data_IF_764084337838
#
_entry.id   IF_764084337838
#
_cell.length_a   1.000
_cell.length_b   1.000
_cell.length_c   1.000
_cell.angle_alpha   90.00
_cell.angle_beta   90.00
_cell.angle_gamma   90.00
#
_symmetry.space_group_name_H-M   'P 1'
#
loop_
_entity.id
_entity.type
_entity.pdbx_description
1 polymer ?
#
# COMPACT_ATOMS: atom_id res chain seq x y z
N UNK A 1 -3.17 35.41 1.10
CA UNK A 1 -3.85 34.37 1.23
C UNK A 1 -4.57 33.75 0.90
N UNK A 2 -4.54 33.42 -0.42
CA UNK A 2 -4.90 32.76 -1.16
C UNK A 2 -3.94 31.73 -1.22
N UNK A 3 -2.87 31.99 -0.94
CA UNK A 3 -1.98 30.45 -1.59
C UNK A 3 -2.41 29.14 -0.78
N UNK A 4 -2.95 28.79 0.31
CA UNK A 4 -3.02 27.63 0.32
C UNK A 4 -3.96 26.89 -0.13
N UNK A 5 -4.75 27.74 -0.99
CA UNK A 5 -5.61 27.36 -2.03
C UNK A 5 -5.73 26.59 -3.28
N UNK A 6 -4.39 26.77 -4.03
CA UNK A 6 -3.93 26.52 -4.59
C UNK A 6 -3.25 24.85 -4.70
N UNK A 7 -3.01 24.78 -3.38
CA UNK A 7 -2.02 23.19 -3.27
C UNK A 7 -3.17 22.75 -2.88
N UNK A 8 -3.95 22.63 -1.75
CA UNK A 8 -5.32 21.98 -1.45
C UNK A 8 -5.75 21.69 -2.23
N UNK A 9 -6.55 22.42 -3.67
CA UNK A 9 -7.35 21.74 -4.69
C UNK A 9 -6.36 20.60 -5.10
N UNK A 10 -4.82 20.95 -5.54
CA UNK A 10 -4.70 19.66 -6.69
C UNK A 10 -4.14 18.26 -5.42
N UNK A 11 -3.94 18.10 -4.22
CA UNK A 11 -3.79 17.56 -3.48
C UNK A 11 -5.41 16.33 -3.38
N UNK A 12 -6.45 17.03 -3.46
CA UNK A 12 -7.59 16.86 -3.61
C UNK A 12 -8.43 16.10 -4.95
N UNK A 13 -7.88 16.69 -5.30
CA UNK A 13 -7.78 16.04 -6.75
C UNK A 13 -7.28 14.53 -7.03
N UNK A 14 -6.09 14.64 -6.40
CA UNK A 14 -5.01 13.20 -6.71
C UNK A 14 -6.22 12.20 -5.82
N UNK A 15 -6.98 12.49 -4.81
CA UNK A 15 -7.34 11.62 -4.06
C UNK A 15 -8.29 11.11 -4.62
N UNK A 16 -9.02 12.14 -5.57
CA UNK A 16 -10.13 11.86 -6.04
C UNK A 16 -10.14 11.35 -7.12
N UNK A 17 -8.90 11.41 -8.30
CA UNK A 17 -8.97 10.81 -9.27
C UNK A 17 -8.78 9.75 -9.55
N UNK A 18 -8.97 8.45 -8.22
CA UNK A 18 -8.88 7.08 -8.81
C UNK A 18 -10.83 6.80 -8.67
N UNK A 19 -10.10 6.05 -10.37
CA UNK A 19 -11.88 5.86 -10.52
C UNK A 19 -12.31 4.55 -10.02
N UNK A 20 -13.49 4.25 -10.49
CA UNK A 20 -13.95 2.66 -10.23
C UNK A 20 -13.07 1.44 -11.11
N UNK A 21 -12.84 2.13 -11.94
CA UNK A 21 -12.07 1.06 -12.60
C UNK A 21 -10.46 0.57 -12.20
N UNK A 22 -10.11 2.09 -11.50
CA UNK A 22 -8.83 1.73 -11.17
C UNK A 22 -8.61 1.13 -10.09
N UNK A 23 -9.91 1.14 -8.95
CA UNK A 23 -10.01 0.64 -7.48
C UNK A 23 -10.37 -0.77 -8.25
N UNK A 24 -10.45 -1.65 -9.27
CA UNK A 24 -11.25 -2.57 -9.60
C UNK A 24 -9.64 -3.18 -10.01
N UNK A 25 -9.08 -2.34 -10.81
CA UNK A 25 -7.60 -3.13 -11.26
C UNK A 25 -6.92 -3.43 -10.12
N UNK A 26 -7.03 -2.57 -8.83
CA UNK A 26 -6.06 -2.72 -8.19
C UNK A 26 -6.79 -3.94 -7.01
N UNK A 27 -7.96 -3.70 -6.74
CA UNK A 27 -8.56 -5.06 -6.59
C UNK A 27 -8.28 -6.66 -7.13
N UNK A 28 -8.28 -6.29 -7.75
CA UNK A 28 -7.55 -8.07 -8.79
C UNK A 28 -6.45 -8.54 -8.48
N UNK A 29 -5.21 -7.27 -8.68
CA UNK A 29 -4.04 -7.97 -8.18
C UNK A 29 -4.05 -8.28 -6.74
N UNK A 30 -4.70 -7.65 -5.77
CA UNK A 30 -4.47 -7.64 -4.90
C UNK A 30 -5.19 -8.93 -4.43
N UNK A 31 -6.20 -9.78 -5.16
CA UNK A 31 -6.42 -10.99 -5.06
C UNK A 31 -5.43 -11.81 -5.14
N UNK A 32 -5.05 -11.69 -6.27
CA UNK A 32 -4.07 -12.39 -6.87
C UNK A 32 -2.51 -12.72 -5.95
N UNK A 33 -1.97 -11.57 -5.61
CA UNK A 33 -1.06 -11.81 -4.64
C UNK A 33 -2.00 -12.42 -3.58
N UNK A 34 -2.73 -12.01 -2.73
CA UNK A 34 -3.04 -12.64 -1.85
C UNK A 34 -3.27 -14.71 -1.59
N UNK A 35 -3.29 -14.89 -3.17
CA UNK A 35 -2.95 -16.43 -3.06
C UNK A 35 -1.53 -16.87 -2.82
N UNK A 36 -0.97 -16.42 -2.53
CA UNK A 36 0.86 -16.76 -2.64
C UNK A 36 0.49 -16.92 -1.21
N UNK A 37 1.77 -18.51 -1.44
CA UNK A 37 1.52 -18.95 0.21
C UNK A 37 2.38 -17.80 1.04
N UNK A 38 1.38 -18.09 2.16
CA UNK A 38 1.62 -17.22 3.61
C UNK A 38 1.41 -15.78 3.96
N UNK A 39 0.88 -15.50 2.23
CA UNK A 39 0.52 -14.07 2.15
C UNK A 39 -0.89 -13.45 2.93
N UNK A 40 -1.35 -13.20 4.21
CA UNK A 40 -2.12 -12.88 4.95
C UNK A 40 -3.72 -11.49 4.58
N UNK A 41 -2.55 -10.95 3.96
CA UNK A 41 -3.05 -9.22 3.68
C UNK A 41 -2.64 -8.75 2.78
N UNK A 42 -3.27 -8.36 1.14
CA UNK A 42 -3.04 -7.27 0.48
C UNK A 42 -4.11 -6.19 0.16
N UNK A 43 -3.23 -4.91 0.54
CA UNK A 43 -4.26 -3.50 0.06
C UNK A 43 -3.71 -2.35 -0.12
N UNK A 44 -4.21 -1.83 -0.55
CA UNK A 44 -3.72 -0.66 -1.64
C UNK A 44 -4.52 0.67 -0.42
N UNK A 45 -3.33 1.19 0.35
CA UNK A 45 -4.06 2.58 0.68
C UNK A 45 -3.22 3.49 0.07
N UNK A 46 -4.59 4.73 0.84
CA UNK A 46 -4.00 5.77 -0.27
C UNK A 46 -3.66 6.87 0.78
N UNK A 47 -2.99 8.04 0.43
CA UNK A 47 -2.12 8.94 0.93
C UNK A 47 -2.81 9.41 2.82
N UNK A 48 -3.84 9.15 2.68
CA UNK A 48 -4.52 9.48 4.17
C UNK A 48 -4.26 8.02 5.31
N UNK A 49 -3.80 6.55 4.72
CA UNK A 49 -3.47 6.07 5.46
C UNK A 49 -4.95 4.92 4.99
N UNK A 50 -5.69 4.98 4.05
CA UNK A 50 -7.08 4.51 4.20
C UNK A 50 -7.01 3.84 3.26
N UNK A 51 -8.05 1.82 3.63
CA UNK A 51 -7.60 0.99 2.69
C UNK A 51 -8.84 1.61 1.29
N UNK A 52 -7.84 1.45 0.20
CA UNK A 52 -8.64 1.57 -0.97
C UNK A 52 -9.39 0.34 -1.84
N UNK A 53 -8.19 -0.74 -2.11
CA UNK A 53 -8.20 -1.59 -2.53
C UNK A 53 -7.82 -3.07 -1.35
N UNK A 54 -8.39 -4.18 -2.14
CA UNK A 54 -7.73 -4.87 -1.06
C UNK A 54 -8.02 -5.46 0.34
N UNK A 55 -7.45 -5.94 1.06
CA UNK A 55 -7.65 -6.16 2.74
C UNK A 55 -7.32 -7.69 2.65
N UNK A 56 -7.76 -8.11 4.01
CA UNK A 56 -7.19 -9.46 4.56
C UNK A 56 -7.75 -10.42 3.98
N UNK A 57 -6.81 -11.50 3.47
CA UNK A 57 -7.03 -12.59 3.24
C UNK A 57 -8.44 -13.05 4.00
N UNK A 58 -9.81 -13.67 3.45
CA UNK A 58 -10.76 -14.16 3.94
C UNK A 58 -10.18 -15.48 5.30
N UNK A 59 -10.94 -15.40 6.25
CA UNK A 59 -10.84 -15.79 7.26
C UNK A 59 -9.42 -15.54 7.80
N UNK A 60 -8.77 -14.71 7.57
CA UNK A 60 -7.16 -14.36 8.09
C UNK A 60 -7.83 -12.80 9.36
N UNK A 61 -7.46 -12.64 10.46
CA UNK A 61 -7.75 -11.70 11.36
C UNK A 61 -6.90 -11.41 12.57
N UNK A 62 -5.40 -11.17 12.04
CA UNK A 62 -4.41 -10.77 12.66
C UNK A 62 -4.69 -9.90 13.88
N UNK A 63 -5.36 -9.02 13.47
CA UNK A 63 -6.08 -7.59 13.98
C UNK A 63 -7.31 -8.10 14.77
N UNK A 64 -7.47 -8.00 16.03
CA UNK A 64 -8.39 -7.94 16.31
C UNK A 64 -9.92 -6.87 16.30
N UNK A 65 -9.20 -5.50 16.07
CA UNK A 65 -10.23 -4.61 16.19
C UNK A 65 -9.85 -3.61 14.77
N UNK A 66 -11.25 -3.00 14.37
CA UNK A 66 -11.26 -2.07 13.12
C UNK A 66 -9.75 -0.63 13.31
N UNK A 67 -10.25 -0.46 14.87
CA UNK A 67 -9.23 0.77 15.22
C UNK A 67 -7.57 0.63 15.05
N UNK A 68 -7.64 -0.50 15.29
CA UNK A 68 -5.98 -1.07 15.15
C UNK A 68 -5.46 -1.59 13.69
N UNK A 69 -6.44 -1.57 12.92
CA UNK A 69 -6.24 -1.40 11.36
C UNK A 69 -6.05 -0.53 10.79
N UNK A 70 -6.79 0.58 10.90
CA UNK A 70 -6.69 1.73 10.89
C UNK A 70 -5.58 2.27 10.94
N UNK A 71 -4.69 2.57 12.10
CA UNK A 71 -3.95 3.05 13.05
C UNK A 71 -2.84 1.95 12.41
N UNK A 72 -3.11 1.12 12.22
CA UNK A 72 -1.57 0.73 11.23
C UNK A 72 -1.65 0.87 9.59
N UNK A 73 -2.28 1.07 9.07
CA UNK A 73 -2.40 1.98 7.73
C UNK A 73 -1.57 3.12 7.81
N UNK A 74 -2.32 3.89 9.28
CA UNK A 74 -2.20 5.28 8.82
C UNK A 74 -0.77 4.98 9.31
N UNK A 75 0.30 4.31 10.03
CA UNK A 75 1.48 4.42 10.54
C UNK A 75 2.09 3.77 9.58
N UNK A 76 2.04 2.84 9.03
CA UNK A 76 2.98 2.55 7.70
C UNK A 76 2.89 3.82 6.63
N UNK A 77 1.58 4.06 6.25
CA UNK A 77 2.03 5.88 5.62
C UNK A 77 3.05 6.88 5.93
N UNK A 78 2.64 6.90 7.05
CA UNK A 78 3.75 8.32 8.02
C UNK A 78 4.97 7.56 7.88
N UNK A 79 5.38 6.70 8.19
CA UNK A 79 6.91 6.08 7.76
C UNK A 79 7.17 6.03 6.95
N UNK A 80 7.01 5.53 5.54
CA UNK A 80 6.75 5.85 4.32
C UNK A 80 7.31 7.29 4.08
N UNK A 81 6.83 8.33 4.18
CA UNK A 81 6.18 9.80 3.91
C UNK A 81 7.64 10.13 4.35
N UNK A 82 8.10 10.06 5.74
CA UNK A 82 9.51 10.14 7.09
C UNK A 82 10.64 9.37 5.93
N UNK A 83 10.66 8.56 5.52
CA UNK A 83 12.10 7.64 4.91
C UNK A 83 12.15 8.76 3.13
N UNK A 84 10.99 8.79 2.53
CA UNK A 84 11.09 9.68 1.77
C UNK A 84 11.69 11.11 1.20
N UNK A 85 11.73 11.72 2.65
CA UNK A 85 12.79 12.74 2.73
C UNK A 85 14.12 12.40 2.16
N UNK A 86 14.26 11.40 2.41
CA UNK A 86 16.12 10.99 2.14
C UNK A 86 15.65 10.44 0.47
N UNK A 87 15.28 10.83 -0.35
CA UNK A 87 14.97 10.12 -1.51
C UNK A 87 16.44 11.14 -2.64
N UNK A 88 16.21 12.50 -2.57
CA UNK A 88 17.18 13.31 -2.73
C UNK A 88 18.86 12.98 -2.99
N UNK A 89 18.33 11.94 -1.48
CA UNK A 89 19.96 11.60 -1.33
C UNK A 89 20.39 10.01 -1.40
N UNK A 90 19.20 9.44 -1.20
CA UNK A 90 19.43 8.10 -1.18
C UNK A 90 18.56 7.14 -2.35
N UNK A 91 18.30 8.04 -3.43
CA UNK A 91 16.97 8.20 -4.70
C UNK A 91 15.98 7.41 -3.70
N UNK A 92 14.66 7.15 -5.01
CA UNK A 92 13.26 6.71 -4.47
C UNK A 92 13.27 5.77 -4.14
N UNK A 93 12.17 4.99 -2.97
CA UNK A 93 12.11 3.72 -2.38
C UNK A 93 11.69 2.99 -3.53
N UNK A 94 12.20 1.68 -3.46
CA UNK A 94 11.80 0.61 -4.25
C UNK A 94 10.69 -0.16 -3.32
N UNK A 95 10.98 -0.53 -2.01
CA UNK A 95 10.11 -1.19 -1.27
C UNK A 95 11.12 -1.10 0.59
N UNK A 96 9.68 -1.26 1.54
CA UNK A 96 10.31 -1.30 2.88
C UNK A 96 9.41 -2.56 3.04
N UNK A 97 10.63 -3.39 3.63
CA UNK A 97 10.26 -5.08 4.38
C UNK A 97 10.49 -5.07 5.88
N UNK A 98 10.14 -5.43 6.79
CA UNK A 98 10.17 -5.36 7.96
C UNK A 98 9.76 -6.39 8.43
N UNK A 99 10.74 -7.93 8.77
CA UNK A 99 10.65 -8.72 9.42
C UNK A 99 10.10 -9.01 10.97
N UNK A 100 9.15 -9.26 11.94
CA UNK A 100 9.06 -9.65 12.96
C UNK A 100 8.63 -10.52 13.32
N UNK A 101 8.79 -10.83 14.72
CA UNK A 101 8.75 -11.86 15.29
C UNK A 101 7.07 -12.74 14.99
N UNK A 102 6.35 -11.85 14.68
CA UNK A 102 4.80 -12.85 14.31
C UNK A 102 3.86 -11.97 13.00
N UNK A 103 5.20 -11.25 12.10
CA UNK A 103 4.11 -10.58 10.98
C UNK A 103 5.39 -10.27 9.94
N UNK A 104 5.02 -10.51 8.51
CA UNK A 104 6.47 -9.80 7.82
C UNK A 104 5.53 -8.99 7.53
N UNK A 105 5.78 -7.44 7.31
CA UNK A 105 5.27 -6.39 7.00
C UNK A 105 6.14 -5.89 5.45
N UNK A 106 5.38 -5.76 3.99
CA UNK A 106 6.05 -5.09 3.41
C UNK A 106 5.17 -4.05 2.50
N UNK A 107 5.95 -2.81 1.96
CA UNK A 107 5.34 -2.01 1.57
C UNK A 107 5.64 -1.55 0.29
N UNK A 108 5.06 -1.36 -0.86
CA UNK A 108 5.88 -1.48 -2.23
C UNK A 108 4.67 0.00 -2.43
N UNK A 109 5.56 1.27 -2.78
CA UNK A 109 4.84 1.98 -3.45
C UNK A 109 4.21 2.28 -5.02
N UNK A 110 3.13 2.54 -5.00
CA UNK A 110 2.36 2.75 -6.51
C UNK A 110 1.74 4.01 -6.84
N UNK A 111 2.55 5.51 -7.42
CA UNK A 111 2.10 6.13 -7.10
C UNK A 111 2.20 6.83 -5.85
N UNK A 112 1.33 7.35 -5.80
CA UNK A 112 0.69 7.89 -4.27
C UNK A 112 0.20 7.30 -3.10
N UNK A 113 0.08 6.03 -3.65
CA UNK A 113 -0.46 5.09 -2.97
C UNK A 113 0.83 3.89 -2.49
N UNK A 114 0.16 3.47 -1.86
CA UNK A 114 1.03 1.99 -1.39
C UNK A 114 0.18 0.52 -1.48
N UNK A 115 0.87 -0.50 -1.88
CA UNK A 115 0.56 -1.58 -1.56
C UNK A 115 1.25 -2.53 -0.26
N UNK A 116 0.26 -2.52 0.87
CA UNK A 116 0.87 -3.27 1.93
C UNK A 116 0.22 -4.50 1.94
N UNK A 117 1.26 -5.56 2.25
CA UNK A 117 1.64 -6.66 2.41
C UNK A 117 1.62 -7.24 3.55
N UNK A 118 0.84 -8.16 4.01
CA UNK A 118 1.24 -8.99 5.17
C UNK A 118 1.49 -10.00 5.44
N UNK A 119 2.31 -10.70 5.98
CA UNK A 119 2.33 -12.60 5.54
C UNK A 119 2.86 -12.72 7.10
N UNK A 120 3.17 -14.33 7.26
CA UNK A 120 3.29 -15.15 7.91
C UNK A 120 5.19 -14.66 8.46
N UNK A 121 5.25 -14.79 9.82
CA UNK A 121 6.88 -14.20 9.90
C UNK A 121 8.23 -14.78 9.38
N UNK A 122 7.84 -16.56 8.52
CA UNK A 122 8.78 -17.20 7.56
C UNK A 122 8.95 -17.13 6.46
N UNK A 123 7.96 -16.13 5.68
CA UNK A 123 7.29 -15.93 4.60
C UNK A 123 8.60 -15.46 3.96
N UNK A 124 8.89 -15.68 2.58
CA UNK A 124 9.58 -15.58 1.41
C UNK A 124 9.22 -14.25 0.65
N UNK A 125 9.98 -13.18 1.46
CA UNK A 125 10.13 -11.92 1.15
C UNK A 125 10.32 -11.75 -0.39
N UNK A 126 11.33 -11.92 -0.62
CA UNK A 126 11.75 -11.53 -1.80
C UNK A 126 10.60 -12.25 -2.82
N UNK A 127 10.28 -13.57 -2.73
CA UNK A 127 9.27 -13.76 -3.61
C UNK A 127 8.63 -13.14 -4.25
N UNK A 128 7.82 -12.69 -2.89
CA UNK A 128 6.14 -11.70 -2.65
C UNK A 128 6.63 -10.68 -3.45
N UNK A 129 7.41 -9.81 -2.81
CA UNK A 129 7.85 -8.35 -3.57
C UNK A 129 8.28 -8.56 -5.00
N UNK A 130 8.49 -9.84 -5.52
CA UNK A 130 9.28 -10.11 -7.10
C UNK A 130 7.29 -9.70 -7.51
N UNK A 131 6.30 -10.66 -6.91
CA UNK A 131 5.30 -11.09 -7.43
C UNK A 131 4.45 -9.77 -7.33
N UNK A 132 4.24 -8.80 -6.31
CA UNK A 132 3.86 -7.65 -6.16
C UNK A 132 4.76 -6.37 -7.31
N UNK A 133 5.67 -6.35 -7.64
CA UNK A 133 6.13 -6.09 -8.36
C UNK A 133 5.79 -5.95 -10.17
N UNK A 134 5.08 -7.54 -10.52
CA UNK A 134 4.28 -7.74 -11.78
C UNK A 134 3.35 -7.47 -11.74
N UNK A 135 2.30 -7.80 -10.57
CA UNK A 135 1.24 -7.74 -10.56
C UNK A 135 0.81 -6.16 -10.84
N UNK A 136 1.55 -5.25 -10.15
CA UNK A 136 0.93 -3.99 -9.83
C UNK A 136 1.57 -2.71 -10.90
N UNK A 137 2.71 -3.28 -11.11
CA UNK A 137 3.75 -2.47 -12.27
C UNK A 137 2.92 -2.20 -14.08
N UNK A 138 2.11 -3.46 -14.00
CA UNK A 138 1.10 -3.59 -15.07
C UNK A 138 0.37 -2.60 -15.13
N UNK A 139 -0.03 -1.92 -14.17
CA UNK A 139 -1.58 -1.21 -13.53
C UNK A 139 -1.31 -0.23 -14.59
N UNK A 140 -2.23 0.15 -15.14
CA UNK A 140 -1.94 1.57 -15.65
C UNK A 140 -3.07 2.73 -14.96
N UNK A 141 -3.01 3.69 -14.25
CA UNK A 141 -3.91 4.24 -13.69
C UNK A 141 -4.59 5.51 -14.95
N UNK A 142 -6.00 5.60 -14.98
CA UNK A 142 -6.36 6.56 -15.90
C UNK A 142 -6.51 7.54 -15.64
N UNK A 143 -6.20 7.98 -14.39
CA UNK A 143 -6.31 9.67 -13.67
C UNK A 143 -4.93 10.10 -13.71
N UNK A 144 -4.00 9.76 -14.02
CA UNK A 144 -3.04 10.78 -14.07
C UNK A 144 -2.58 12.10 -14.64
#
# INVERSE_FOLDING_TARGET
MDIPFSMCPVEVQHMALLTSDDIRKYDTACDMLRNENKVTHVGVINELGRLVAGGFKKGAAPLPENETIAMTYMQMQLDFKMREELDGLLGPIDYIASRRTKQLIISVPIGHNLVLIMAEPDADDKEIIKKAEELFDDIVISTV
#
